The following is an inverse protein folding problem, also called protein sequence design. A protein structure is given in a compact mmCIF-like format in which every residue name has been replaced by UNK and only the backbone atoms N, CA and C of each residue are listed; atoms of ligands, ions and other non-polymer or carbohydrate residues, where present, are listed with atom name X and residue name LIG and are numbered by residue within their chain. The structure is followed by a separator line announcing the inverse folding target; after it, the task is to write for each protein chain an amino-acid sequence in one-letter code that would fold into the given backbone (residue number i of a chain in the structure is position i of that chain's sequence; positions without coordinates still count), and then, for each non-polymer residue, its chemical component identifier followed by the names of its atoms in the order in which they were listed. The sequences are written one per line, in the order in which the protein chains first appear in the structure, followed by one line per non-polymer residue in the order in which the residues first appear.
data_IF_003020808204
#
_entry.id   IF_003020808204
#
_cell.length_a   1.000
_cell.length_b   1.000
_cell.length_c   1.000
_cell.angle_alpha   90.00
_cell.angle_beta   90.00
_cell.angle_gamma   90.00
#
_symmetry.space_group_name_H-M   'P 1'
#
loop_
_entity.id
_entity.type
_entity.pdbx_description
1 polymer ?
#
# COMPACT_ATOMS: atom_id res chain seq x y z
N UNK A 1 47.84 13.54 24.23
CA UNK A 1 47.70 14.49 22.90
C UNK A 1 47.86 14.15 21.85
N UNK A 2 49.09 13.12 22.24
CA UNK A 2 49.56 11.97 20.79
C UNK A 2 49.21 11.30 19.93
N UNK A 3 47.95 10.40 20.51
CA UNK A 3 46.97 10.01 19.49
C UNK A 3 45.87 11.00 19.11
N UNK A 4 45.74 11.82 19.46
CA UNK A 4 44.67 12.89 18.64
C UNK A 4 45.73 13.64 17.45
N UNK A 5 46.74 13.67 17.45
CA UNK A 5 48.06 13.95 16.67
C UNK A 5 48.09 12.66 15.94
N UNK A 6 48.39 11.38 16.15
CA UNK A 6 48.37 10.57 15.02
C UNK A 6 47.14 10.00 14.00
N UNK A 7 46.29 10.20 14.82
CA UNK A 7 44.61 10.32 14.11
C UNK A 7 44.71 11.54 12.96
N UNK A 8 45.51 12.60 13.44
CA UNK A 8 45.33 13.96 12.57
C UNK A 8 46.23 13.35 11.07
N UNK A 9 47.47 12.71 11.64
CA UNK A 9 47.96 12.29 10.43
C UNK A 9 47.27 11.77 9.42
N UNK A 10 47.09 10.11 10.09
CA UNK A 10 46.25 9.77 9.55
C UNK A 10 45.13 10.00 8.41
N UNK A 11 44.64 11.04 8.89
CA UNK A 11 43.15 11.64 8.22
C UNK A 11 43.45 12.41 6.98
N UNK A 12 44.78 13.17 7.08
CA UNK A 12 45.62 14.26 6.35
C UNK A 12 46.01 13.16 5.09
N UNK A 13 46.37 11.81 4.95
CA UNK A 13 47.09 10.97 4.39
C UNK A 13 46.32 9.94 3.85
N UNK A 14 44.89 9.85 4.63
CA UNK A 14 43.98 9.14 4.06
C UNK A 14 42.70 10.03 3.60
N UNK A 15 42.91 11.36 3.26
CA UNK A 15 41.80 12.00 2.74
C UNK A 15 40.95 11.73 1.37
N UNK A 16 40.83 10.95 0.86
CA UNK A 16 40.75 10.17 -0.15
C UNK A 16 39.35 8.78 -0.57
N UNK A 17 40.24 8.43 1.05
CA UNK A 17 39.67 7.07 1.55
C UNK A 17 37.96 7.09 1.69
N UNK A 18 37.17 6.85 1.07
CA UNK A 18 35.83 6.65 1.49
C UNK A 18 35.39 6.30 2.45
N UNK A 19 36.40 5.55 3.20
CA UNK A 19 35.86 4.69 4.66
C UNK A 19 36.28 5.74 5.97
N UNK A 20 36.95 6.94 5.42
CA UNK A 20 37.35 8.30 6.30
C UNK A 20 36.04 9.12 7.25
N UNK A 21 35.19 9.02 6.73
CA UNK A 21 33.92 9.47 7.50
C UNK A 21 33.39 8.31 9.04
N UNK A 22 33.47 7.44 8.65
CA UNK A 22 33.31 5.84 9.69
C UNK A 22 34.39 5.87 10.65
N UNK A 23 36.07 6.25 10.32
CA UNK A 23 36.93 6.07 11.27
C UNK A 23 37.03 7.37 12.32
N UNK A 24 36.44 8.48 11.28
CA UNK A 24 36.28 10.43 12.24
C UNK A 24 34.93 9.66 13.40
N UNK A 25 34.35 9.23 13.12
CA UNK A 25 33.30 8.91 13.46
C UNK A 25 33.29 8.05 14.89
N UNK A 26 34.41 7.06 14.27
CA UNK A 26 34.70 5.86 15.63
C UNK A 26 35.29 6.46 16.46
N UNK A 27 36.87 7.36 15.98
CA UNK A 27 37.83 7.76 16.85
C UNK A 27 37.70 8.91 18.05
N UNK A 28 35.99 9.86 17.19
CA UNK A 28 35.47 10.59 18.22
C UNK A 28 34.57 9.43 19.35
N UNK A 29 33.73 9.20 19.00
CA UNK A 29 32.94 8.01 19.39
C UNK A 29 33.12 7.05 20.88
N UNK A 30 34.82 6.62 20.57
CA UNK A 30 35.65 5.43 20.91
C UNK A 30 36.49 6.04 22.13
N UNK A 31 37.31 7.23 21.45
CA UNK A 31 38.46 7.75 21.78
C UNK A 31 38.48 9.07 22.43
N UNK A 32 38.37 10.06 21.71
CA UNK A 32 37.90 11.60 21.60
C UNK A 32 37.37 11.91 22.73
N UNK A 33 36.22 11.67 22.86
CA UNK A 33 35.08 12.16 23.79
C UNK A 33 35.23 11.66 25.06
N UNK A 34 35.90 10.37 25.41
CA UNK A 34 36.09 10.03 26.55
C UNK A 34 37.28 10.54 27.63
N UNK A 35 37.93 11.29 27.00
CA UNK A 35 39.40 12.07 27.39
C UNK A 35 39.10 13.83 27.14
N UNK A 36 37.71 14.03 26.36
CA UNK A 36 37.43 15.22 26.58
C UNK A 36 38.02 16.43 26.98
N UNK A 37 37.75 16.64 28.62
CA UNK A 37 37.95 17.72 29.29
C UNK A 37 39.33 17.36 29.86
N UNK A 38 40.09 16.33 29.49
CA UNK A 38 41.43 16.16 29.54
C UNK A 38 42.26 17.14 28.30
N UNK A 39 41.79 16.89 27.30
CA UNK A 39 42.50 17.69 25.88
C UNK A 39 42.05 19.77 26.41
N UNK A 40 40.47 19.42 26.67
CA UNK A 40 40.40 20.91 26.83
C UNK A 40 41.17 21.77 28.08
N UNK A 41 41.71 21.02 28.70
CA UNK A 41 42.84 21.22 29.95
C UNK A 41 44.16 21.90 29.53
N UNK A 42 44.40 21.04 28.27
CA UNK A 42 45.86 21.18 27.64
C UNK A 42 45.41 22.16 26.75
N UNK A 43 44.55 22.66 25.90
CA UNK A 43 44.03 23.72 25.10
C UNK A 43 44.88 25.27 25.58
N UNK A 44 43.37 25.18 27.03
CA UNK A 44 43.62 26.30 27.98
C UNK A 44 45.21 26.17 28.50
N UNK A 45 46.29 25.46 28.72
CA UNK A 45 47.26 25.61 29.02
C UNK A 45 48.25 25.91 28.66
N UNK A 46 48.05 25.10 27.29
CA UNK A 46 49.33 25.29 26.15
C UNK A 46 49.08 26.45 25.03
N UNK A 47 47.85 27.01 24.91
CA UNK A 47 47.57 28.14 24.16
C UNK A 47 48.51 29.82 24.69
N UNK A 48 48.77 29.16 25.56
CA UNK A 48 49.58 30.87 25.64
C UNK A 48 51.58 30.77 25.60
N UNK A 49 52.02 31.44 25.12
CA UNK A 49 53.57 31.46 24.12
C UNK A 49 54.66 31.18 25.95
N UNK A 50 54.15 30.91 26.97
CA UNK A 50 55.06 30.92 28.39
C UNK A 50 55.19 29.39 28.57
N UNK A 51 54.53 28.32 28.15
CA UNK A 51 54.30 26.73 28.81
C UNK A 51 55.33 25.94 27.85
N UNK A 52 56.21 26.34 27.01
CA UNK A 52 56.91 25.51 26.03
C UNK A 52 57.76 24.25 27.09
N UNK A 53 57.94 24.14 28.04
CA UNK A 53 58.62 23.41 29.05
C UNK A 53 57.76 21.75 29.09
N UNK A 54 56.44 21.73 29.29
CA UNK A 54 55.87 20.56 29.06
C UNK A 54 55.89 19.48 27.89
N UNK A 55 56.02 18.23 27.92
CA UNK A 55 56.11 17.38 26.25
C UNK A 55 54.65 17.35 25.86
N UNK A 56 53.97 17.45 26.44
CA UNK A 56 52.12 17.46 25.96
C UNK A 56 51.97 18.82 24.75
N UNK A 57 52.26 20.26 25.31
CA UNK A 57 52.18 20.96 24.79
C UNK A 57 53.44 21.24 23.26
N UNK A 58 54.08 20.28 23.39
CA UNK A 58 55.25 20.32 21.45
C UNK A 58 54.01 19.52 21.07
N UNK A 59 53.10 18.19 21.37
CA UNK A 59 52.20 17.60 20.73
C UNK A 59 50.62 18.51 20.53
N UNK A 60 50.70 19.62 21.25
CA UNK A 60 49.35 20.46 20.94
C UNK A 60 49.70 21.16 20.12
N UNK A 61 51.29 21.55 19.71
CA UNK A 61 51.39 22.61 18.61
C UNK A 61 51.14 21.61 17.46
N UNK A 62 52.10 20.47 17.47
CA UNK A 62 51.78 19.45 16.43
C UNK A 62 50.65 19.49 15.99
N UNK A 63 49.39 19.33 16.77
CA UNK A 63 47.95 19.35 16.58
C UNK A 63 47.51 20.52 16.15
N UNK A 64 48.26 21.63 16.50
CA UNK A 64 47.56 22.51 15.89
C UNK A 64 48.10 22.96 14.48
N UNK A 65 49.22 22.70 14.00
CA UNK A 65 49.64 22.83 12.96
C UNK A 65 48.83 22.18 12.11
N UNK A 66 48.57 20.55 12.31
CA UNK A 66 48.10 19.97 10.88
C UNK A 66 46.42 20.37 11.01
N UNK A 67 45.64 21.17 12.24
CA UNK A 67 44.80 21.90 11.85
C UNK A 67 44.61 23.18 11.52
N UNK A 68 46.02 23.34 10.98
CA UNK A 68 46.06 24.90 10.39
C UNK A 68 45.68 26.09 11.60
N UNK A 69 46.59 25.79 12.27
CA UNK A 69 46.53 27.62 13.61
C UNK A 69 44.91 27.74 14.35
N UNK A 70 43.87 26.91 13.95
CA UNK A 70 42.45 26.88 14.56
C UNK A 70 42.27 25.89 16.12
N UNK A 71 43.08 25.27 16.16
CA UNK A 71 42.46 24.34 17.51
C UNK A 71 42.18 24.87 18.80
N UNK A 72 42.80 26.37 19.10
CA UNK A 72 42.04 27.07 20.00
C UNK A 72 41.04 27.35 19.72
N UNK A 73 40.58 28.09 18.52
CA UNK A 73 38.87 28.17 17.89
C UNK A 73 37.97 27.26 17.80
N UNK A 74 38.47 26.31 17.35
CA UNK A 74 37.44 25.09 17.26
C UNK A 74 37.06 24.12 18.57
N UNK A 75 38.15 24.14 19.67
CA UNK A 75 37.95 23.44 20.84
C UNK A 75 36.92 23.31 21.09
N UNK A 76 35.77 23.18 21.31
CA UNK A 76 34.60 22.69 21.39
C UNK A 76 33.70 22.19 20.18
N UNK A 77 34.29 21.70 19.14
CA UNK A 77 33.92 21.43 17.86
C UNK A 77 35.10 20.85 16.70
N UNK A 78 35.75 20.48 17.56
CA UNK A 78 37.06 19.69 16.78
C UNK A 78 36.67 18.73 15.78
N UNK A 79 35.88 17.73 16.11
CA UNK A 79 34.82 17.13 15.35
C UNK A 79 34.39 17.60 13.79
N UNK A 80 33.46 18.59 14.14
CA UNK A 80 32.88 19.13 13.01
C UNK A 80 33.81 19.52 12.56
N UNK A 81 34.65 20.78 12.83
CA UNK A 81 35.94 20.96 11.65
C UNK A 81 36.81 20.18 10.72
N UNK A 82 37.28 19.13 11.56
CA UNK A 82 37.37 17.77 10.86
C UNK A 82 36.28 17.52 9.75
N UNK A 83 35.12 16.96 10.10
CA UNK A 83 34.17 16.32 8.77
C UNK A 83 33.71 17.29 7.77
N UNK A 84 33.89 18.96 8.29
CA UNK A 84 33.73 20.15 7.00
C UNK A 84 35.36 20.42 6.23
N UNK A 85 35.92 19.65 6.85
CA UNK A 85 37.73 19.93 6.01
C UNK A 85 37.47 17.95 5.31
N UNK A 86 37.18 17.24 6.26
CA UNK A 86 36.66 15.89 5.04
C UNK A 86 35.57 16.17 3.67
N UNK A 87 34.76 17.24 4.40
CA UNK A 87 33.62 17.72 2.73
C UNK A 87 34.20 18.01 2.10
N UNK A 88 35.64 19.15 1.82
CA UNK A 88 35.92 20.09 1.52
C UNK A 88 36.94 18.91 0.30
N UNK A 89 37.84 18.41 1.37
CA UNK A 89 38.86 17.54 0.44
C UNK A 89 38.51 16.21 -0.55
N UNK A 90 37.31 15.71 -0.26
CA UNK A 90 36.15 14.91 -1.36
C UNK A 90 35.37 15.03 -2.27
N UNK A 91 35.90 16.82 -2.42
CA UNK A 91 34.60 17.11 -3.22
C UNK A 91 33.13 16.77 -3.59
N UNK A 92 32.73 16.60 -1.86
CA UNK A 92 31.63 16.30 -1.84
C UNK A 92 30.52 17.35 -1.53
N UNK A 93 28.91 17.59 -2.02
CA UNK A 93 28.23 18.42 -1.95
C UNK A 93 28.07 17.73 -0.21
N UNK A 94 27.41 18.95 0.74
CA UNK A 94 27.58 18.41 2.53
C UNK A 94 25.94 17.43 2.28
N UNK A 95 25.22 17.18 0.80
CA UNK A 95 24.39 16.65 0.81
C UNK A 95 24.94 14.92 0.60
N UNK A 96 25.85 14.92 -0.25
CA UNK A 96 26.12 14.15 -0.63
C UNK A 96 26.98 13.10 0.05
N UNK A 97 27.91 14.18 1.54
CA UNK A 97 28.65 13.55 2.68
C UNK A 97 28.00 12.93 3.51
N UNK A 98 26.57 13.57 3.69
CA UNK A 98 25.35 13.05 4.65
C UNK A 98 24.96 12.16 4.46
N UNK A 99 24.64 11.78 3.18
CA UNK A 99 24.38 10.68 2.52
C UNK A 99 25.28 8.95 2.67
N UNK A 100 26.27 9.37 2.55
CA UNK A 100 27.44 8.78 2.97
C UNK A 100 27.47 8.06 4.28
N UNK A 101 27.33 9.44 5.51
CA UNK A 101 27.76 8.98 6.42
C UNK A 101 26.00 8.60 6.74
N UNK A 102 24.91 8.55 6.36
CA UNK A 102 23.81 7.68 6.53
C UNK A 102 24.06 6.09 6.19
N UNK A 103 24.43 6.08 4.85
CA UNK A 103 24.93 4.57 4.54
C UNK A 103 26.15 3.95 5.54
N UNK A 104 26.65 4.70 5.62
CA UNK A 104 27.95 4.06 6.38
C UNK A 104 27.27 3.95 8.37
N UNK A 105 26.58 4.59 8.61
CA UNK A 105 26.10 3.87 9.83
C UNK A 105 24.94 3.34 9.41
N UNK A 106 24.09 2.86 8.56
CA UNK A 106 23.45 1.88 7.88
C UNK A 106 23.97 0.75 8.61
N UNK A 107 25.15 0.72 7.70
CA UNK A 107 25.78 -0.58 7.34
C UNK A 107 26.74 -0.45 8.97
N UNK A 108 27.48 0.06 9.74
CA UNK A 108 27.28 -0.23 10.70
C UNK A 108 26.30 -1.11 12.30
N UNK A 109 25.23 -0.44 11.95
CA UNK A 109 24.02 -1.07 13.08
C UNK A 109 23.67 -2.25 11.97
N UNK A 110 23.91 -2.42 10.48
CA UNK A 110 23.55 -3.93 10.53
C UNK A 110 24.60 -5.09 10.40
N UNK A 111 25.62 -4.80 11.39
CA UNK A 111 26.11 -5.74 12.48
C UNK A 111 25.90 -5.40 13.67
N UNK A 112 24.63 -4.61 14.19
CA UNK A 112 24.38 -5.05 15.74
C UNK A 112 23.16 -5.75 15.37
N UNK A 113 23.25 -7.43 15.46
CA UNK A 113 22.67 -8.65 14.97
C UNK A 113 21.24 -8.31 16.11
N UNK A 114 20.31 -7.25 16.15
CA UNK A 114 18.93 -7.44 17.21
C UNK A 114 18.03 -6.73 16.48
N UNK A 115 18.38 -5.46 15.81
CA UNK A 115 17.01 -4.44 15.40
C UNK A 115 16.68 -5.36 13.85
N UNK A 116 17.71 -5.30 13.17
CA UNK A 116 17.49 -5.90 11.43
C UNK A 116 16.17 -7.06 11.17
N UNK A 117 16.47 -7.57 12.68
CA UNK A 117 15.66 -8.70 12.47
C UNK A 117 13.91 -8.16 12.53
N UNK A 118 13.76 -7.07 13.86
CA UNK A 118 12.56 -6.83 14.31
C UNK A 118 11.98 -5.64 12.93
N UNK A 119 12.89 -5.46 12.41
CA UNK A 119 12.58 -4.01 11.19
C UNK A 119 11.99 -4.99 10.11
N UNK A 120 12.57 -5.84 9.90
CA UNK A 120 12.91 -6.96 8.19
C UNK A 120 10.84 -7.39 8.63
N UNK A 121 10.66 -7.97 9.95
CA UNK A 121 9.61 -8.53 10.37
C UNK A 121 8.32 -7.25 10.80
N UNK A 122 8.39 -6.66 10.93
CA UNK A 122 7.26 -5.30 10.79
C UNK A 122 6.90 -4.67 9.66
N UNK A 123 8.41 -4.82 8.62
CA UNK A 123 8.01 -4.31 7.30
C UNK A 123 7.07 -5.32 6.69
N UNK A 124 7.15 -6.54 6.51
CA UNK A 124 6.61 -8.15 6.65
C UNK A 124 5.20 -7.89 6.95
N UNK A 125 4.97 -7.70 7.96
CA UNK A 125 3.70 -7.52 8.78
C UNK A 125 3.15 -6.45 8.41
N UNK A 126 3.20 -4.93 7.97
CA UNK A 126 3.02 -3.91 7.19
C UNK A 126 2.46 -4.35 6.16
N UNK A 127 3.39 -5.04 5.31
CA UNK A 127 2.73 -5.46 3.40
C UNK A 127 1.92 -6.26 3.53
N UNK A 128 1.57 -7.01 4.47
CA UNK A 128 0.87 -8.25 4.86
C UNK A 128 -0.50 -7.43 5.06
N UNK A 129 -0.79 -6.45 6.22
CA UNK A 129 -1.98 -5.62 6.47
C UNK A 129 -2.21 -5.08 5.48
N UNK A 130 -1.54 -4.22 4.66
CA UNK A 130 -1.90 -3.71 3.88
C UNK A 130 -2.33 -4.14 2.47
N UNK A 131 -2.07 -5.60 2.28
CA UNK A 131 -2.69 -6.59 1.24
C UNK A 131 -4.36 -7.17 1.63
N UNK A 132 -4.36 -7.36 3.06
CA UNK A 132 -5.05 -7.52 3.96
C UNK A 132 -6.57 -6.79 4.00
N UNK A 133 -5.87 -5.78 3.71
CA UNK A 133 -6.55 -4.00 4.51
C UNK A 133 -7.20 -4.15 2.47
N UNK A 134 -6.30 -4.21 1.45
CA UNK A 134 -6.81 -3.94 0.25
C UNK A 134 -7.89 -4.98 -0.52
N UNK A 135 -8.10 -6.16 0.31
CA UNK A 135 -9.07 -7.16 0.00
C UNK A 135 -10.43 -7.19 0.44
N UNK A 136 -11.38 -5.82 1.78
CA UNK A 136 -12.03 -6.00 2.56
C UNK A 136 -12.74 -4.95 1.67
N UNK A 137 -13.03 -3.91 0.90
CA UNK A 137 -12.84 -2.81 0.28
C UNK A 137 -14.42 -3.10 -0.76
N UNK A 138 -14.67 -4.31 -0.63
CA UNK A 138 -15.67 -3.75 -1.89
C UNK A 138 -17.33 -4.78 -1.41
N UNK A 139 -17.25 -5.50 -0.66
CA UNK A 139 -18.40 -5.83 0.53
C UNK A 139 -18.69 -4.53 1.23
N UNK A 140 -17.76 -3.68 1.95
CA UNK A 140 -17.98 -2.16 2.53
C UNK A 140 -18.99 -1.54 1.73
N UNK A 141 -18.36 -1.56 0.49
CA UNK A 141 -18.90 -0.58 -0.83
C UNK A 141 -20.11 -0.80 -1.39
N UNK A 142 -20.68 -2.18 -1.38
CA UNK A 142 -22.19 -2.58 -1.82
C UNK A 142 -22.72 -2.15 -0.45
N UNK A 143 -22.66 -2.36 1.29
CA UNK A 143 -23.30 -2.05 1.76
C UNK A 143 -23.04 -0.69 1.55
N UNK A 144 -22.24 0.32 1.62
CA UNK A 144 -22.54 1.72 1.57
C UNK A 144 -22.87 2.28 0.13
N UNK A 145 -23.38 2.08 -0.57
CA UNK A 145 -24.52 2.41 -1.83
C UNK A 145 -25.68 1.86 -1.42
N UNK A 146 -25.83 0.43 -0.72
CA UNK A 146 -27.21 0.37 0.02
C UNK A 146 -28.11 1.02 0.88
N UNK A 147 -27.11 1.86 1.75
CA UNK A 147 -27.54 2.49 2.72
C UNK A 147 -28.12 3.88 2.00
N UNK A 148 -27.65 4.36 1.19
CA UNK A 148 -28.19 5.24 0.05
C UNK A 148 -29.80 5.11 -0.14
N UNK A 149 -29.85 4.19 -0.69
CA UNK A 149 -31.19 3.22 -1.24
C UNK A 149 -32.12 3.59 0.17
N UNK A 150 -31.19 2.84 1.13
CA UNK A 150 -32.19 2.58 2.34
C UNK A 150 -32.58 3.63 3.02
N UNK A 151 -31.82 4.83 3.30
CA UNK A 151 -31.67 6.47 3.86
C UNK A 151 -33.25 7.02 3.20
N UNK A 152 -33.48 6.54 2.14
CA UNK A 152 -34.77 7.29 1.80
C UNK A 152 -36.08 7.21 1.95
N UNK A 153 -36.64 8.28 2.59
CA UNK A 153 -37.87 7.74 3.63
C UNK A 153 -38.83 8.94 2.79
N UNK A 154 -40.31 8.30 2.66
CA UNK A 154 -41.56 8.98 1.45
C UNK A 154 -41.95 10.10 2.02
N UNK A 155 -41.86 10.13 3.63
CA UNK A 155 -42.48 11.23 4.54
C UNK A 155 -42.12 12.52 4.41
N UNK A 156 -40.89 12.72 3.69
CA UNK A 156 -40.62 14.23 3.44
C UNK A 156 -41.28 14.91 2.38
N UNK A 157 -41.75 14.43 1.30
CA UNK A 157 -42.37 15.25 0.34
C UNK A 157 -43.60 15.48 0.50
N UNK A 158 -44.00 16.54 0.95
CA UNK A 158 -45.08 17.44 0.76
C UNK A 158 -46.19 17.30 -0.67
N UNK A 159 -47.36 16.46 -0.22
CA UNK A 159 -48.54 16.49 -1.41
C UNK A 159 -48.31 18.08 -2.27
N UNK A 160 -47.56 17.53 -3.67
CA UNK A 160 -47.39 18.63 -4.61
C UNK A 160 -47.79 17.32 -5.84
N UNK A 161 -48.86 17.78 -6.40
CA UNK A 161 -49.64 16.91 -7.09
C UNK A 161 -49.21 17.23 -8.07
N UNK A 162 -47.75 17.46 -9.13
CA UNK A 162 -47.37 18.07 -10.24
C UNK A 162 -46.14 16.93 -10.79
N UNK A 163 -46.77 16.17 -11.62
CA UNK A 163 -46.02 15.71 -12.38
C UNK A 163 -44.88 15.90 -12.97
N UNK A 164 -43.77 14.76 -12.34
CA UNK A 164 -42.39 14.63 -13.49
C UNK A 164 -41.67 14.18 -11.85
N UNK A 165 -41.19 12.84 -11.67
CA UNK A 165 -40.41 12.32 -11.28
C UNK A 165 -38.82 13.09 -11.35
N UNK A 166 -38.93 14.14 -10.17
CA UNK A 166 -37.85 15.27 -10.36
C UNK A 166 -37.13 15.74 -11.63
N UNK A 167 -38.22 16.15 -12.49
CA UNK A 167 -37.71 16.35 -14.02
C UNK A 167 -37.49 16.04 -14.91
N UNK A 168 -37.61 14.75 -14.70
CA UNK A 168 -37.20 13.51 -15.67
C UNK A 168 -37.95 13.26 -16.46
N UNK A 169 -38.55 13.44 -17.57
CA UNK A 169 -39.76 13.62 -18.73
C UNK A 169 -40.34 11.97 -18.76
N UNK A 170 -41.42 12.15 -18.59
CA UNK A 170 -42.05 10.63 -19.44
C UNK A 170 -41.62 9.71 -20.40
N UNK A 171 -41.49 10.74 -21.30
CA UNK A 171 -40.56 10.64 -22.41
C UNK A 171 -39.60 9.08 -22.49
N UNK A 172 -38.28 9.48 -21.47
CA UNK A 172 -37.51 8.83 -21.03
C UNK A 172 -37.88 7.86 -19.87
N UNK A 173 -38.70 7.57 -19.60
CA UNK A 173 -39.44 6.00 -19.20
C UNK A 173 -40.70 5.60 -19.90
N UNK A 174 -40.76 5.52 -20.81
CA UNK A 174 -41.71 4.84 -21.58
C UNK A 174 -41.47 3.75 -22.07
N UNK A 175 -42.85 2.77 -21.86
CA UNK A 175 -42.47 1.10 -21.82
C UNK A 175 -41.93 1.00 -20.13
N UNK A 176 -41.72 1.60 -19.38
CA UNK A 176 -41.19 1.00 -17.88
C UNK A 176 -41.86 1.65 -16.71
N UNK A 177 -43.06 2.38 -16.93
CA UNK A 177 -44.11 2.93 -16.10
C UNK A 177 -44.84 2.22 -15.06
N UNK A 178 -45.02 1.24 -15.37
CA UNK A 178 -46.29 0.08 -14.81
C UNK A 178 -44.69 -0.23 -13.23
N UNK A 179 -43.38 -0.48 -13.68
CA UNK A 179 -42.50 -1.11 -12.65
C UNK A 179 -41.47 0.30 -12.25
N UNK A 180 -41.46 1.70 -12.97
CA UNK A 180 -41.22 2.96 -12.27
C UNK A 180 -41.59 4.32 -11.77
N UNK A 181 -42.05 3.79 -10.83
CA UNK A 181 -43.16 4.65 -10.12
C UNK A 181 -42.85 5.75 -9.83
N UNK A 182 -43.45 7.17 -9.39
CA UNK A 182 -42.88 8.49 -8.86
C UNK A 182 -41.74 8.22 -7.82
N UNK A 183 -42.29 7.19 -6.78
CA UNK A 183 -41.61 7.06 -5.49
C UNK A 183 -40.27 6.45 -5.69
N UNK A 184 -40.17 5.57 -6.71
CA UNK A 184 -38.99 4.80 -7.24
C UNK A 184 -38.29 5.88 -8.44
N UNK A 185 -38.94 6.53 -9.12
CA UNK A 185 -37.80 8.20 -9.39
C UNK A 185 -37.45 8.89 -8.38
N UNK A 186 -38.21 9.26 -7.35
CA UNK A 186 -37.82 10.42 -6.32
C UNK A 186 -36.35 9.20 -5.73
N UNK A 187 -36.96 8.19 -5.37
CA UNK A 187 -35.52 7.36 -4.82
C UNK A 187 -34.17 7.44 -5.60
N UNK A 188 -34.38 7.41 -6.98
CA UNK A 188 -33.21 7.32 -8.06
C UNK A 188 -32.51 8.18 -7.82
N UNK A 189 -32.94 9.43 -8.12
CA UNK A 189 -32.73 11.28 -7.75
C UNK A 189 -32.33 11.18 -6.80
N UNK A 190 -32.66 11.26 -5.33
CA UNK A 190 -31.97 11.10 -4.53
C UNK A 190 -30.59 10.63 -3.93
N UNK A 191 -30.87 8.91 -4.76
CA UNK A 191 -29.31 8.55 -4.98
C UNK A 191 -28.51 9.04 -5.67
N UNK A 192 -28.87 9.81 -7.03
CA UNK A 192 -27.86 10.37 -7.71
C UNK A 192 -27.21 11.39 -6.92
N UNK A 193 -28.17 12.27 -6.53
CA UNK A 193 -27.97 13.70 -5.60
C UNK A 193 -26.73 13.56 -4.58
N UNK A 194 -27.07 11.79 -4.02
CA UNK A 194 -25.94 12.02 -3.06
C UNK A 194 -24.64 11.24 -3.73
N UNK A 195 -24.66 10.47 -4.65
CA UNK A 195 -23.68 10.03 -5.63
C UNK A 195 -22.79 11.70 -5.82
N UNK A 196 -23.58 12.64 -6.66
CA UNK A 196 -22.74 13.45 -6.92
C UNK A 196 -21.92 14.38 -5.86
N UNK A 197 -22.75 14.39 -4.89
CA UNK A 197 -21.47 15.59 -3.94
C UNK A 197 -20.33 14.71 -3.56
N UNK A 198 -19.80 13.31 -4.40
CA UNK A 198 -18.49 13.07 -4.04
C UNK A 198 -17.83 13.64 -4.85
N UNK A 199 -16.78 13.87 -4.49
CA UNK A 199 -15.11 14.81 -5.54
C UNK A 199 -14.67 13.29 -6.13
N UNK A 200 -15.20 12.16 -5.52
CA UNK A 200 -13.72 11.14 -5.57
C UNK A 200 -14.47 10.31 -7.00
N UNK A 201 -13.40 9.67 -8.32
CA UNK A 201 -14.24 9.35 -9.55
C UNK A 201 -14.59 7.70 -9.25
N UNK A 202 -13.64 7.18 -8.40
CA UNK A 202 -14.30 6.01 -7.77
C UNK A 202 -15.07 5.81 -7.63
N UNK A 203 -15.41 6.56 -6.34
CA UNK A 203 -16.68 6.41 -5.61
C UNK A 203 -18.09 6.57 -6.13
N UNK A 204 -17.64 7.42 -7.55
CA UNK A 204 -19.11 7.86 -8.47
C UNK A 204 -19.19 6.82 -9.35
N UNK A 205 -18.11 5.92 -10.18
CA UNK A 205 -17.51 4.89 -11.00
C UNK A 205 -18.41 3.99 -10.07
N UNK A 206 -18.32 3.60 -8.92
CA UNK A 206 -18.86 2.28 -8.06
C UNK A 206 -20.21 2.11 -7.96
N UNK A 207 -20.53 3.43 -7.27
CA UNK A 207 -22.09 4.09 -7.15
C UNK A 207 -22.72 3.76 -8.78
N UNK A 208 -22.47 4.42 -9.83
CA UNK A 208 -23.09 4.19 -11.05
C UNK A 208 -23.04 2.52 -11.37
N UNK A 209 -22.37 1.72 -10.98
CA UNK A 209 -22.44 0.33 -10.76
C UNK A 209 -23.23 -0.35 -10.08
N UNK A 210 -23.54 0.40 -8.73
CA UNK A 210 -24.87 -0.03 -7.95
C UNK A 210 -25.83 0.35 -8.17
N UNK A 211 -26.55 1.34 -9.05
CA UNK A 211 -27.27 1.88 -9.49
C UNK A 211 -27.76 0.70 -10.80
N UNK A 212 -27.39 0.71 -11.53
CA UNK A 212 -27.62 -0.47 -12.55
C UNK A 212 -28.15 -1.94 -11.71
N UNK A 213 -26.89 -2.12 -11.00
CA UNK A 213 -27.59 -3.46 -9.91
C UNK A 213 -29.08 -3.39 -8.98
N UNK A 214 -29.28 -2.08 -8.71
CA UNK A 214 -30.46 -1.53 -8.01
C UNK A 214 -32.08 -1.62 -9.10
N UNK A 215 -31.36 -0.77 -10.20
CA UNK A 215 -32.48 -1.06 -11.44
C UNK A 215 -32.79 -2.51 -11.32
N UNK A 216 -32.08 -3.30 -12.18
CA UNK A 216 -31.93 -4.22 -12.67
C UNK A 216 -32.87 -5.66 -11.74
N UNK A 217 -32.22 -5.43 -10.28
CA UNK A 217 -32.79 -6.51 -9.44
C UNK A 217 -34.29 -6.03 -8.45
N UNK A 218 -34.05 -4.91 -8.05
CA UNK A 218 -34.76 -4.20 -7.01
C UNK A 218 -36.20 -3.74 -7.36
N UNK A 219 -35.54 -2.98 -8.49
CA UNK A 219 -36.67 -2.12 -9.58
C UNK A 219 -37.32 -3.18 -10.52
N UNK A 220 -36.62 -3.80 -11.19
CA UNK A 220 -37.40 -4.42 -12.26
C UNK A 220 -37.48 -5.93 -12.52
N UNK A 221 -37.07 -6.45 -11.35
CA UNK A 221 -36.78 -7.60 -10.50
C UNK A 221 -36.40 -8.99 -11.75
N UNK A 222 -35.34 -8.63 -12.72
CA UNK A 222 -34.55 -9.02 -12.84
C UNK A 222 -35.44 -9.96 -14.02
N UNK A 223 -36.44 -8.82 -14.68
CA UNK A 223 -37.27 -8.97 -16.07
C UNK A 223 -37.14 -8.30 -16.86
N UNK A 224 -36.05 -7.19 -16.72
CA UNK A 224 -36.00 -6.42 -18.16
C UNK A 224 -34.69 -6.66 -19.14
N UNK A 225 -34.53 -6.45 -20.46
CA UNK A 225 -33.59 -7.41 -21.16
C UNK A 225 -32.21 -6.34 -20.53
N UNK A 226 -30.96 -6.79 -21.53
CA UNK A 226 -29.76 -6.15 -20.99
C UNK A 226 -29.55 -4.72 -21.54
N UNK A 227 -30.23 -5.09 -23.09
CA UNK A 227 -30.42 -3.66 -23.93
C UNK A 227 -31.35 -2.72 -23.39
N UNK A 228 -32.74 -2.61 -23.08
CA UNK A 228 -33.39 -2.03 -21.94
C UNK A 228 -32.93 -1.63 -20.77
N UNK A 229 -32.31 -2.31 -20.00
CA UNK A 229 -31.81 -2.07 -18.65
C UNK A 229 -30.75 -0.62 -18.91
N UNK A 230 -30.18 -0.78 -19.71
CA UNK A 230 -28.71 0.23 -20.42
C UNK A 230 -29.62 1.39 -20.92
N UNK A 231 -31.02 1.38 -21.75
CA UNK A 231 -31.83 2.38 -21.97
C UNK A 231 -32.45 3.31 -21.30
N UNK A 232 -33.14 2.59 -20.51
CA UNK A 232 -33.43 2.76 -18.86
C UNK A 232 -32.49 4.08 -17.91
N UNK A 233 -31.05 3.01 -17.73
CA UNK A 233 -30.27 3.41 -17.18
C UNK A 233 -29.93 5.43 -17.94
N UNK A 234 -29.29 5.02 -19.15
CA UNK A 234 -29.11 6.22 -19.57
C UNK A 234 -30.35 7.34 -19.58
N UNK A 235 -31.54 7.03 -19.68
CA UNK A 235 -32.83 7.95 -20.17
C UNK A 235 -32.26 8.30 -18.49
N UNK A 236 -32.62 7.71 -17.26
CA UNK A 236 -32.50 8.11 -15.94
C UNK A 236 -31.57 9.43 -16.10
N UNK A 237 -30.38 8.71 -16.27
CA UNK A 237 -29.13 10.19 -15.81
C UNK A 237 -29.53 11.09 -17.20
N UNK A 238 -29.75 10.64 -17.73
CA UNK A 238 -29.91 12.37 -19.13
C UNK A 238 -31.40 12.91 -18.05
N UNK A 239 -32.10 12.50 -17.90
CA UNK A 239 -33.38 13.09 -17.60
C UNK A 239 -32.85 13.96 -15.98
N UNK A 240 -32.06 13.29 -15.31
CA UNK A 240 -31.32 13.80 -14.17
C UNK A 240 -30.36 15.00 -14.45
N UNK A 241 -29.90 14.98 -15.75
CA UNK A 241 -28.47 16.01 -16.12
C UNK A 241 -29.78 16.95 -16.43
N UNK A 242 -31.18 16.83 -17.25
CA UNK A 242 -31.99 18.03 -17.81
C UNK A 242 -32.60 19.17 -16.67
N UNK A 243 -32.21 18.21 -15.25
CA UNK A 243 -32.26 19.14 -14.84
C UNK A 243 -31.49 19.39 -13.15
N UNK A 244 -30.48 19.29 -13.17
CA UNK A 244 -29.10 19.17 -12.50
C UNK A 244 -28.29 20.66 -12.95
N UNK A 245 -27.22 20.60 -12.17
CA UNK A 245 -26.22 22.26 -12.38
C UNK A 245 -24.55 21.57 -12.55
N UNK A 246 -25.08 20.22 -12.24
CA UNK A 246 -23.34 19.06 -12.33
C UNK A 246 -23.53 18.10 -13.45
N UNK A 247 -22.49 18.69 -14.29
CA UNK A 247 -21.82 17.45 -15.68
C UNK A 247 -21.31 16.18 -15.13
N UNK A 248 -20.97 16.65 -13.76
CA UNK A 248 -19.96 15.07 -12.99
C UNK A 248 -20.39 13.90 -13.29
N UNK A 249 -21.70 13.81 -13.13
CA UNK A 249 -22.26 12.15 -13.42
C UNK A 249 -22.14 11.66 -14.99
N UNK A 250 -21.95 12.48 -16.12
CA UNK A 250 -22.09 12.59 -17.34
C UNK A 250 -20.70 11.81 -17.86
N UNK A 251 -19.50 11.44 -17.38
CA UNK A 251 -18.78 11.42 -17.21
C UNK A 251 -18.56 9.86 -16.85
N UNK A 252 -19.60 9.17 -16.49
CA UNK A 252 -20.15 8.15 -15.97
C UNK A 252 -21.22 7.41 -17.21
N UNK A 253 -21.78 8.32 -18.45
CA UNK A 253 -22.95 7.60 -18.78
C UNK A 253 -22.92 6.21 -19.81
N UNK A 254 -21.45 6.49 -19.85
CA UNK A 254 -20.90 5.58 -20.88
C UNK A 254 -20.10 3.94 -20.06
N UNK A 255 -20.18 4.49 -18.86
CA UNK A 255 -19.47 3.62 -18.24
C UNK A 255 -20.45 1.89 -18.05
N UNK A 256 -21.12 1.97 -18.06
CA UNK A 256 -22.33 0.83 -18.37
C UNK A 256 -22.11 0.44 -19.98
N UNK A 257 -22.15 -0.59 -19.86
CA UNK A 257 -22.21 -1.40 -21.65
C UNK A 257 -22.97 -2.47 -21.51
N UNK A 258 -23.02 -3.58 -22.74
CA UNK A 258 -24.10 -4.80 -22.77
C UNK A 258 -23.13 -5.62 -22.37
N UNK A 259 -22.21 -5.77 -22.03
CA UNK A 259 -21.24 -6.69 -21.54
C UNK A 259 -20.97 -6.89 -20.02
N UNK A 260 -21.07 -5.31 -19.31
CA UNK A 260 -20.89 -5.57 -17.84
C UNK A 260 -22.78 -5.73 -17.01
N UNK A 261 -23.29 -5.06 -18.01
CA UNK A 261 -25.11 -5.57 -17.62
C UNK A 261 -25.18 -6.96 -17.39
N UNK A 262 -24.58 -7.92 -18.79
CA UNK A 262 -25.02 -9.19 -19.37
C UNK A 262 -23.80 -10.52 -17.63
N UNK A 263 -22.22 -9.34 -17.59
CA UNK A 263 -21.67 -9.93 -16.59
C UNK A 263 -22.15 -9.58 -15.03
N UNK A 264 -23.02 -8.61 -14.88
CA UNK A 264 -23.85 -8.25 -13.64
C UNK A 264 -24.90 -9.14 -13.37
N UNK A 265 -25.78 -9.37 -14.38
CA UNK A 265 -27.17 -10.77 -14.25
C UNK A 265 -26.49 -11.75 -13.98
N UNK A 266 -25.71 -12.12 -14.22
CA UNK A 266 -24.80 -13.47 -14.68
C UNK A 266 -24.71 -13.52 -12.79
N UNK A 267 -23.92 -12.93 -12.46
CA UNK A 267 -23.51 -12.26 -10.72
C UNK A 267 -24.71 -12.91 -9.93
N UNK A 268 -25.35 -11.94 -9.86
CA UNK A 268 -26.92 -11.35 -9.21
C UNK A 268 -27.31 -13.10 -9.56
N UNK A 269 -27.66 -13.58 -10.51
CA UNK A 269 -28.17 -15.05 -10.72
C UNK A 269 -27.66 -15.91 -9.64
N UNK A 270 -26.27 -16.10 -9.50
CA UNK A 270 -25.57 -16.93 -8.86
C UNK A 270 -26.16 -16.62 -7.69
N UNK A 271 -25.78 -14.93 -7.13
CA UNK A 271 -25.95 -14.68 -5.89
C UNK A 271 -27.39 -15.57 -5.28
N UNK A 272 -28.47 -15.36 -6.77
CA UNK A 272 -29.98 -15.49 -5.66
C UNK A 272 -30.13 -17.15 -5.73
N UNK A 273 -29.27 -18.13 -6.36
CA UNK A 273 -29.58 -19.70 -6.41
C UNK A 273 -28.42 -19.84 -5.29
N UNK A 274 -27.47 -19.21 -4.66
CA UNK A 274 -27.23 -19.68 -3.35
C UNK A 274 -27.99 -19.14 -2.45
N UNK A 275 -28.97 -18.00 -2.19
CA UNK A 275 -29.39 -17.26 -1.04
C UNK A 275 -30.52 -18.41 -1.17
N UNK A 276 -31.03 -18.84 -2.40
CA UNK A 276 -32.24 -19.80 -2.28
C UNK A 276 -31.95 -20.93 -1.44
N UNK A 277 -30.75 -21.86 -1.95
CA UNK A 277 -29.95 -23.11 -1.63
C UNK A 277 -29.62 -22.99 -0.16
N UNK A 278 -29.25 -21.71 0.34
CA UNK A 278 -28.76 -21.12 2.27
C UNK A 278 -30.26 -21.49 2.34
N UNK A 279 -30.80 -20.77 2.31
CA UNK A 279 -32.63 -20.15 2.90
C UNK A 279 -33.79 -21.39 2.57
N UNK A 280 -33.70 -22.47 1.54
CA UNK A 280 -34.24 -23.46 1.30
C UNK A 280 -35.91 -22.42 1.11
N UNK A 281 -35.59 -21.36 0.38
CA UNK A 281 -36.62 -20.79 -0.11
C UNK A 281 -37.29 -21.87 -1.19
N UNK A 282 -38.00 -22.18 -1.46
CA UNK A 282 -39.11 -23.68 -2.33
C UNK A 282 -40.11 -22.54 -2.98
N UNK A 283 -39.31 -22.34 -4.16
CA UNK A 283 -40.48 -22.36 -5.36
C UNK A 283 -41.20 -23.97 -5.55
N UNK A 284 -42.59 -23.74 -6.22
CA UNK A 284 -43.34 -24.88 -6.18
C UNK A 284 -42.75 -25.82 -7.36
N UNK A 285 -42.11 -26.94 -6.66
CA UNK A 285 -41.65 -27.90 -7.69
C UNK A 285 -39.89 -27.59 -7.69
N UNK A 286 -39.35 -27.05 -7.20
CA UNK A 286 -37.72 -27.32 -7.20
C UNK A 286 -37.24 -27.31 -5.34
N UNK A 287 -36.22 -28.37 -5.27
CA UNK A 287 -35.92 -28.61 -4.22
C UNK A 287 -34.67 -27.82 -3.64
N UNK A 288 -34.05 -27.43 -2.56
CA UNK A 288 -33.17 -26.43 -2.39
C UNK A 288 -32.22 -26.96 -3.25
N UNK A 289 -31.41 -28.50 -3.01
CA UNK A 289 -30.28 -29.02 -3.82
C UNK A 289 -30.13 -28.69 -5.51
N UNK A 290 -31.71 -28.19 -5.67
CA UNK A 290 -31.15 -27.89 -7.73
C UNK A 290 -31.47 -26.68 -7.49
N UNK A 291 -31.40 -25.83 -6.48
CA UNK A 291 -30.87 -24.26 -6.56
C UNK A 291 -29.21 -24.24 -6.31
N UNK A 292 -28.80 -25.20 -5.41
CA UNK A 292 -27.28 -25.09 -5.28
C UNK A 292 -26.93 -26.07 -6.32
N UNK A 293 -26.98 -26.89 -7.07
CA UNK A 293 -26.59 -27.27 -8.59
C UNK A 293 -27.17 -26.50 -9.57
N UNK A 294 -27.79 -25.09 -9.61
CA UNK A 294 -27.53 -24.48 -10.19
C UNK A 294 -26.94 -23.32 -10.23
N UNK A 295 -26.37 -23.13 -9.40
CA UNK A 295 -25.25 -22.31 -8.23
C UNK A 295 -23.90 -22.64 -8.69
N UNK A 296 -23.58 -23.93 -8.86
CA UNK A 296 -22.54 -24.79 -9.18
C UNK A 296 -21.97 -24.66 -10.41
N UNK A 297 -23.37 -24.85 -11.12
CA UNK A 297 -22.85 -25.22 -13.08
C UNK A 297 -23.46 -23.71 -13.34
N UNK A 298 -23.98 -22.69 -12.83
CA UNK A 298 -23.30 -20.58 -13.00
C UNK A 298 -22.00 -20.64 -12.83
N UNK A 299 -21.83 -20.63 -11.73
CA UNK A 299 -20.12 -20.52 -11.66
C UNK A 299 -19.56 -21.00 -12.56
N UNK A 300 -19.23 -21.99 -12.93
CA UNK A 300 -18.71 -22.86 -13.93
C UNK A 300 -18.69 -22.21 -15.61
N UNK A 301 -19.57 -22.02 -15.74
CA UNK A 301 -19.84 -20.83 -16.50
C UNK A 301 -19.44 -19.32 -16.86
N UNK A 302 -19.37 -18.99 -15.63
CA UNK A 302 -19.06 -17.46 -15.37
C UNK A 302 -17.36 -17.64 -15.46
N UNK A 303 -16.31 -18.72 -14.89
CA UNK A 303 -15.41 -19.09 -15.04
C UNK A 303 -14.73 -19.16 -16.27
N UNK A 304 -15.76 -19.64 -17.34
CA UNK A 304 -15.31 -19.63 -18.89
C UNK A 304 -14.96 -17.87 -19.10
N UNK A 305 -15.53 -17.22 -19.47
CA UNK A 305 -16.28 -15.63 -19.93
C UNK A 305 -14.62 -15.36 -19.25
N UNK A 306 -14.47 -15.45 -17.24
CA UNK A 306 -13.26 -14.64 -16.93
C UNK A 306 -12.09 -15.52 -17.44
N UNK A 307 -12.35 -16.66 -18.27
CA UNK A 307 -10.11 -17.51 -18.77
C UNK A 307 -10.24 -16.77 -20.23
N UNK A 308 -11.78 -16.61 -20.86
CA UNK A 308 -11.60 -15.75 -22.45
C UNK A 308 -11.43 -14.65 -22.40
N UNK A 309 -11.87 -13.59 -21.62
CA UNK A 309 -12.24 -12.11 -21.48
C UNK A 309 -12.08 -11.72 -19.87
N UNK A 310 -10.88 -11.75 -19.67
CA UNK A 310 -10.70 -10.97 -18.23
C UNK A 310 -11.41 -10.33 -17.41
N UNK A 311 -13.09 -9.62 -17.42
CA UNK A 311 -13.30 -8.52 -16.89
C UNK A 311 -13.00 -8.46 -15.15
N UNK A 312 -12.16 -7.83 -15.22
CA UNK A 312 -11.33 -7.62 -13.75
C UNK A 312 -12.66 -7.43 -12.56
N UNK A 313 -13.83 -6.99 -12.32
CA UNK A 313 -14.45 -6.17 -11.49
C UNK A 313 -15.34 -7.78 -11.51
N UNK A 314 -16.08 -8.02 -12.81
CA UNK A 314 -16.69 -9.55 -12.83
C UNK A 314 -16.30 -10.71 -12.17
N UNK A 315 -15.09 -11.00 -12.37
CA UNK A 315 -14.07 -12.06 -12.38
C UNK A 315 -13.61 -11.84 -10.48
N UNK A 316 -13.26 -10.57 -10.10
CA UNK A 316 -13.30 -10.63 -8.79
C UNK A 316 -14.13 -10.54 -7.91
N UNK A 317 -15.20 -10.70 -8.46
CA UNK A 317 -16.82 -10.37 -7.89
C UNK A 317 -17.05 -12.17 -7.50
N UNK A 318 -16.61 -12.84 -9.08
CA UNK A 318 -17.08 -13.84 -9.07
C UNK A 318 -15.73 -15.51 -8.17
N UNK A 319 -15.33 -14.65 -7.61
CA UNK A 319 -14.28 -15.39 -7.17
C UNK A 319 -14.42 -15.17 -5.23
N UNK A 320 -14.78 -13.98 -4.84
CA UNK A 320 -15.85 -13.90 -3.76
C UNK A 320 -16.74 -14.71 -3.34
N UNK A 321 -17.58 -14.79 -4.84
CA UNK A 321 -18.59 -16.01 -4.47
C UNK A 321 -18.21 -16.79 -4.15
N UNK A 322 -17.26 -17.72 -4.84
CA UNK A 322 -16.51 -19.32 -4.66
C UNK A 322 -16.31 -18.72 -3.11
N UNK A 323 -15.43 -17.96 -2.66
CA UNK A 323 -15.28 -17.82 -1.21
C UNK A 323 -16.49 -18.21 -0.49
N UNK A 324 -17.33 -17.91 -0.59
CA UNK A 324 -18.47 -17.42 0.05
C UNK A 324 -19.11 -18.97 0.26
N UNK A 325 -18.95 -19.26 -1.00
CA UNK A 325 -19.99 -20.86 -1.43
C UNK A 325 -18.91 -22.07 -0.39
N UNK A 326 -17.79 -21.99 -1.02
CA UNK A 326 -16.80 -23.21 0.00
C UNK A 326 -16.68 -22.84 0.94
N UNK A 327 -16.86 -21.57 2.08
CA UNK A 327 -17.25 -21.59 3.55
C UNK A 327 -18.72 -22.09 4.09
N UNK A 328 -19.58 -22.41 3.02
CA UNK A 328 -20.75 -22.54 3.52
C UNK A 328 -20.84 -23.90 3.31
N UNK A 329 -20.40 -24.48 2.45
CA UNK A 329 -20.09 -26.09 2.04
C UNK A 329 -19.20 -26.95 3.20
N UNK A 330 -18.18 -26.06 3.35
CA UNK A 330 -17.32 -27.40 4.24
C UNK A 330 -18.34 -27.23 5.71
N UNK A 331 -18.74 -27.01 5.93
CA UNK A 331 -20.27 -27.50 7.09
C UNK A 331 -21.34 -28.08 6.70
N UNK A 332 -21.79 -27.86 5.88
CA UNK A 332 -22.74 -28.11 4.69
C UNK A 332 -23.02 -29.58 4.60
N UNK A 333 -23.74 -30.16 5.60
CA UNK A 333 -24.43 -32.11 5.22
C UNK A 333 -25.55 -32.10 4.09
N UNK A 334 -25.82 -31.43 3.29
CA UNK A 334 -27.39 -31.10 2.30
C UNK A 334 -26.22 -31.41 1.17
N UNK A 335 -27.60 -32.29 0.58
CA UNK A 335 -26.93 -32.04 -1.38
C UNK A 335 -25.53 -33.10 -1.43
N UNK A 336 -25.58 -34.53 -0.67
CA UNK A 336 -24.32 -34.66 -0.81
C UNK A 336 -23.99 -34.99 -2.33
N UNK A 337 -24.90 -35.29 -3.39
CA UNK A 337 -23.81 -35.16 -4.59
C UNK A 337 -23.14 -33.90 -5.43
N UNK A 338 -23.36 -32.90 -4.21
CA UNK A 338 -23.23 -31.40 -4.95
C UNK A 338 -21.10 -31.00 -4.71
N UNK A 339 -21.19 -30.46 -5.52
CA UNK A 339 -19.70 -30.17 -5.58
C UNK A 339 -19.23 -28.83 -4.67
N UNK A 340 -18.69 -29.87 -3.41
CA UNK A 340 -18.65 -28.87 -2.05
C UNK A 340 -17.08 -27.79 -2.27
N UNK A 341 -16.57 -27.69 -2.96
CA UNK A 341 -15.25 -27.49 -3.26
C UNK A 341 -15.36 -26.85 -4.70
N UNK A 342 -15.95 -25.23 -5.01
CA UNK A 342 -15.41 -24.71 -6.58
C UNK A 342 -13.80 -24.00 -6.66
N UNK A 343 -13.35 -24.87 -7.61
CA UNK A 343 -11.81 -24.44 -7.84
C UNK A 343 -11.31 -22.63 -7.97
N UNK A 344 -10.41 -22.55 -8.07
CA UNK A 344 -9.87 -20.85 -8.16
C UNK A 344 -9.65 -21.13 -9.88
N UNK A 345 -10.76 -20.05 -10.37
CA UNK A 345 -9.92 -19.47 -12.01
C UNK A 345 -9.21 -18.56 -12.07
N UNK A 346 -8.81 -17.64 -11.30
CA UNK A 346 -7.88 -16.81 -10.85
C UNK A 346 -6.22 -18.02 -11.70
N UNK A 347 -5.77 -17.82 -12.62
CA UNK A 347 -4.49 -18.52 -12.76
C UNK A 347 -3.66 -17.65 -11.56
N UNK A 348 -3.71 -18.49 -10.51
CA UNK A 348 -2.73 -18.29 -9.44
C UNK A 348 -1.97 -17.27 -10.32
N UNK A 349 -2.25 -15.86 -9.32
CA UNK A 349 -1.13 -14.96 -9.34
C UNK A 349 -0.08 -15.47 -8.26
N UNK A 350 -0.27 -16.99 -8.15
CA UNK A 350 1.04 -17.14 -8.04
C UNK A 350 2.40 -16.63 -7.99
N UNK A 351 2.37 -16.12 -9.65
CA UNK A 351 3.90 -15.00 -10.16
C UNK A 351 3.28 -14.20 -9.25
N UNK A 352 2.56 -13.30 -8.89
CA UNK A 352 2.04 -12.19 -8.26
C UNK A 352 2.53 -12.48 -6.86
N UNK A 353 2.27 -12.82 -6.41
CA UNK A 353 2.63 -13.51 -4.66
C UNK A 353 3.70 -14.32 -4.56
N UNK A 354 4.11 -14.65 -5.19
CA UNK A 354 5.59 -15.67 -4.93
C UNK A 354 6.63 -14.62 -5.97
N UNK A 355 6.21 -13.69 -6.50
CA UNK A 355 7.71 -12.77 -6.87
C UNK A 355 7.96 -12.08 -5.51
N UNK A 356 6.56 -11.71 -5.00
CA UNK A 356 7.39 -11.01 -3.41
C UNK A 356 7.91 -11.91 -2.65
N UNK A 357 7.70 -13.24 -2.12
CA UNK A 357 8.11 -14.58 -1.29
C UNK A 357 9.50 -14.61 -1.69
N UNK A 358 9.47 -15.07 -3.02
CA UNK A 358 11.31 -15.10 -3.79
C UNK A 358 11.69 -13.70 -4.02
N UNK A 359 10.77 -12.81 -4.40
CA UNK A 359 11.77 -11.81 -4.25
C UNK A 359 12.83 -11.63 -2.55
N UNK A 360 11.93 -11.73 -1.55
CA UNK A 360 12.11 -11.46 -0.48
C UNK A 360 13.07 -12.61 -0.23
N UNK A 361 12.89 -14.07 -0.28
CA UNK A 361 14.03 -15.08 0.11
C UNK A 361 15.15 -14.81 -0.80
N UNK A 362 15.13 -14.82 -1.97
CA UNK A 362 16.17 -14.17 -2.70
C UNK A 362 16.93 -13.37 -2.10
N UNK A 363 16.34 -12.27 -1.78
CA UNK A 363 17.47 -10.84 -1.45
C UNK A 363 17.63 -11.18 0.17
N UNK A 364 16.93 -12.46 1.09
CA UNK A 364 17.44 -12.91 2.31
C UNK A 364 18.45 -13.88 2.11
N UNK A 365 18.21 -14.59 0.94
CA UNK A 365 19.68 -15.60 1.19
C UNK A 365 20.97 -14.98 0.41
N UNK A 366 20.85 -13.84 -1.11
CA UNK A 366 21.75 -12.79 -1.25
C UNK A 366 22.82 -12.27 0.28
N UNK A 367 21.85 -11.28 1.00
CA UNK A 367 21.81 -10.76 2.20
C UNK A 367 22.56 -11.82 3.16
N UNK A 368 22.08 -13.34 3.54
CA UNK A 368 22.84 -14.07 4.12
C UNK A 368 24.29 -14.75 3.16
N UNK A 369 24.48 -14.57 1.94
CA UNK A 369 25.74 -14.95 1.33
C UNK A 369 26.50 -14.18 1.69
N UNK A 370 26.16 -12.94 1.33
CA UNK A 370 26.87 -11.56 1.69
C UNK A 370 27.56 -11.44 2.90
N UNK A 371 26.30 -11.69 4.11
CA UNK A 371 26.73 -11.79 5.42
C UNK A 371 28.10 -12.87 5.82
N UNK A 372 28.24 -13.93 5.11
CA UNK A 372 28.61 -15.01 5.44
C UNK A 372 30.43 -14.94 4.49
N UNK A 373 30.05 -14.47 3.51
CA UNK A 373 31.32 -13.65 2.62
C UNK A 373 31.98 -12.69 3.69
N UNK A 374 31.30 -11.86 3.27
CA UNK A 374 31.89 -10.29 4.17
C UNK A 374 32.65 -10.88 5.96
N UNK A 375 32.03 -11.97 6.85
CA UNK A 375 32.54 -11.93 7.86
C UNK A 375 33.63 -13.02 7.54
N UNK A 376 34.24 -13.85 6.83
CA UNK A 376 35.36 -15.23 6.27
C UNK A 376 36.05 -13.73 6.00
N UNK A 377 35.71 -12.62 4.90
CA UNK A 377 37.23 -11.16 4.91
C UNK A 377 37.16 -10.58 6.19
N UNK A 378 36.30 -10.25 7.05
CA UNK A 378 36.54 -9.75 8.32
C UNK A 378 37.56 -10.78 9.05
N UNK A 379 37.05 -11.90 9.41
CA UNK A 379 38.03 -13.10 9.91
C UNK A 379 39.25 -12.85 9.33
N UNK A 380 39.35 -13.29 8.29
CA UNK A 380 40.79 -13.01 7.52
C UNK A 380 41.94 -11.25 7.57
N UNK A 381 40.81 -10.33 7.74
CA UNK A 381 41.51 -8.94 7.77
C UNK A 381 41.78 -9.00 9.66
N UNK A 382 40.40 -9.69 10.67
CA UNK A 382 41.23 -9.63 11.70
C UNK A 382 42.39 -10.05 12.40
N UNK A 383 42.29 -11.21 11.66
CA UNK A 383 43.96 -12.33 11.69
C UNK A 383 45.20 -11.64 11.15
N UNK A 384 44.70 -10.96 10.04
CA UNK A 384 45.63 -9.91 9.45
C UNK A 384 46.45 -8.97 10.34
N UNK A 385 45.37 -8.35 11.06
CA UNK A 385 45.58 -7.18 11.77
C UNK A 385 46.04 -8.08 13.18
N UNK A 386 45.78 -8.85 13.64
CA UNK A 386 46.40 -9.22 15.09
C UNK A 386 48.05 -9.76 14.54
N UNK A 387 48.42 -10.08 13.56
CA UNK A 387 49.62 -10.70 12.80
C UNK A 387 50.73 -9.60 12.54
N UNK A 388 50.04 -8.39 12.42
CA UNK A 388 50.77 -7.28 12.39
C UNK A 388 51.19 -6.37 13.66
N UNK A 389 49.70 -6.44 15.03
CA UNK A 389 50.09 -5.96 16.25
C UNK A 389 51.36 -7.29 16.91
N UNK A 390 51.28 -8.32 16.66
CA UNK A 390 52.40 -8.96 17.28
C UNK A 390 53.52 -8.33 16.56
N UNK A 391 53.71 -8.22 15.44
CA UNK A 391 55.30 -7.85 14.67
C UNK A 391 55.87 -6.14 15.15
N UNK A 392 55.04 -5.84 15.57
CA UNK A 392 55.28 -4.42 16.00
C UNK A 392 55.22 -4.73 17.76
#
# INVERSE_FOLDING_TARGET
MEILHEFLIYFNENSRNTDLSLFIDEFFERYYNKIKEDYRNIYEQCSTTDNVSQNYCTWYNNCNYELQGNLQEIKEDVKKYIEQKAEKIQNMNSFKFMMTKILSSIEKNAYTSEFMTTIVATVVVLIMISFFLYKYNLSSTFKTYKSIIDEYNVEEETDDDSDNCGGIKNEYLEGYTSKFSNNICSKAIYYLNKLEQSRKPQYISYGCKYFSYWLYKDVMNMEISSTDLIKLYKNILNGYKDNSSSDTLLNYLDLINKDIIENLKKLIENYEHFYNFINGNISPGMDKCTYGSACVHLYNENVKICKEKYDYDFCKELEKFRTIYNIYMETSYECNDMQKHLPSFMKNDVPVILIPFFSVLSISALFFIFYKVNNNFIQKKKKIIIIIINLI
#
